data_IF_604580995694
#
_entry.id   IF_604580995694
#
_cell.length_a   1.000
_cell.length_b   1.000
_cell.length_c   1.000
_cell.angle_alpha   90.00
_cell.angle_beta   90.00
_cell.angle_gamma   90.00
#
_symmetry.space_group_name_H-M   'P 1'
#
loop_
_entity.id
_entity.type
_entity.pdbx_description
1 polymer ?
#
# COMPACT_ATOMS: atom_id res chain seq x y z
N UNK A 1 20.24 33.27 8.32
CA UNK A 1 18.70 33.11 8.98
C UNK A 1 18.17 32.10 7.91
N UNK A 2 18.35 31.36 8.10
CA UNK A 2 17.54 29.80 6.76
C UNK A 2 16.41 29.54 7.64
N UNK A 3 14.84 30.10 7.74
CA UNK A 3 13.98 29.57 8.43
C UNK A 3 13.80 28.24 8.04
N UNK A 4 14.03 26.94 8.75
CA UNK A 4 13.85 25.47 8.11
C UNK A 4 11.95 25.46 9.08
N UNK A 5 11.25 25.35 7.52
CA UNK A 5 10.07 25.15 7.50
C UNK A 5 9.99 23.60 7.78
N UNK A 6 9.48 23.34 9.14
CA UNK A 6 8.79 22.38 9.90
C UNK A 6 7.71 22.29 9.35
N UNK A 7 7.46 21.94 8.52
CA UNK A 7 5.74 21.34 7.95
C UNK A 7 5.72 19.97 8.84
N UNK A 8 5.65 19.74 9.84
CA UNK A 8 5.01 19.33 10.27
C UNK A 8 4.22 18.07 10.10
N UNK A 9 4.66 16.74 9.37
CA UNK A 9 4.23 16.07 9.16
C UNK A 9 3.56 14.80 10.03
N UNK A 10 3.65 15.19 10.81
CA UNK A 10 2.81 14.53 12.22
C UNK A 10 1.60 15.10 12.62
N UNK A 11 1.13 16.05 11.55
CA UNK A 11 -0.21 16.82 12.11
C UNK A 11 -1.48 16.30 11.74
N UNK A 12 -1.51 14.85 10.88
CA UNK A 12 -2.46 14.17 10.30
C UNK A 12 -2.58 13.15 10.67
N UNK A 13 -3.78 13.60 11.67
CA UNK A 13 -4.30 11.62 12.74
C UNK A 13 -4.13 10.62 10.90
N UNK A 14 -3.86 9.12 12.02
CA UNK A 14 -4.38 8.35 10.78
C UNK A 14 -5.56 8.25 10.45
N UNK A 15 -6.12 7.89 9.50
CA UNK A 15 -7.38 7.36 8.93
C UNK A 15 -7.69 5.95 8.33
N UNK A 16 -8.79 5.74 7.81
CA UNK A 16 -8.89 4.83 7.14
C UNK A 16 -9.01 4.31 5.93
N UNK A 17 -8.72 5.41 5.30
CA UNK A 17 -8.34 5.93 3.93
C UNK A 17 -6.81 5.86 3.31
N UNK A 18 -5.79 5.94 4.68
CA UNK A 18 -4.21 5.62 4.58
C UNK A 18 -4.11 3.72 4.33
N UNK A 19 -4.96 3.10 4.30
CA UNK A 19 -5.43 1.98 4.30
C UNK A 19 -5.57 1.44 2.87
N UNK A 20 -5.65 2.45 1.82
CA UNK A 20 -6.55 2.26 0.78
C UNK A 20 -5.21 2.10 -0.37
N UNK A 21 -3.70 2.49 0.02
CA UNK A 21 -2.43 0.88 -0.17
C UNK A 21 -2.72 0.24 -0.34
N UNK A 22 -3.66 -0.67 0.43
CA UNK A 22 -3.08 -2.07 0.59
C UNK A 22 -3.60 -2.57 -1.13
N UNK A 23 -5.15 -1.80 -1.55
CA UNK A 23 -6.06 -1.81 -2.73
C UNK A 23 -5.30 -1.37 -3.94
N UNK A 24 -3.73 -0.46 -4.09
CA UNK A 24 -2.80 -0.11 -4.89
C UNK A 24 -1.97 -1.48 -4.94
N UNK A 25 -2.09 -2.73 -4.45
CA UNK A 25 -1.40 -3.77 -4.30
C UNK A 25 -2.74 -5.16 -4.40
N UNK A 26 -2.12 -6.13 -4.09
CA UNK A 26 -2.94 -7.30 -4.29
C UNK A 26 -4.75 -7.27 -3.10
N UNK A 27 -4.33 -6.38 -1.93
CA UNK A 27 -4.98 -6.43 -1.36
C UNK A 27 -6.40 -6.03 -2.03
N UNK A 28 -8.11 -6.42 -0.85
CA UNK A 28 -8.85 -6.75 -1.33
C UNK A 28 -9.66 -5.79 -0.48
N UNK A 29 -11.35 -5.10 -1.08
CA UNK A 29 -12.38 -5.15 0.21
C UNK A 29 -13.50 -5.44 -0.19
N UNK A 30 -14.13 -6.11 0.56
CA UNK A 30 -15.45 -6.90 0.42
C UNK A 30 -16.43 -6.29 1.19
N UNK A 31 -17.53 -6.20 1.00
CA UNK A 31 -18.90 -6.03 1.43
C UNK A 31 -19.20 -7.14 2.51
N UNK A 32 -19.51 -6.40 3.51
CA UNK A 32 -20.17 -7.52 4.64
C UNK A 32 -21.23 -7.53 5.38
N UNK A 33 -22.12 -7.56 5.40
CA UNK A 33 -23.83 -7.50 5.52
C UNK A 33 -23.59 -6.12 5.95
N UNK A 34 -23.38 -5.19 6.54
CA UNK A 34 -23.30 -3.61 6.79
C UNK A 34 -22.27 -2.35 7.06
N UNK A 35 -21.23 -3.40 6.51
CA UNK A 35 -19.69 -2.67 6.42
C UNK A 35 -19.37 -3.52 5.52
N UNK A 36 -17.67 -3.15 5.59
CA UNK A 36 -16.58 -3.89 4.31
C UNK A 36 -15.88 -4.45 5.34
N UNK A 37 -14.84 -5.10 4.53
CA UNK A 37 -13.96 -5.37 4.90
C UNK A 37 -12.48 -5.31 4.32
N UNK A 38 -11.03 -5.00 4.69
CA UNK A 38 -9.76 -4.78 4.00
C UNK A 38 -8.94 -6.07 4.41
N UNK A 39 -8.55 -6.60 3.48
CA UNK A 39 -7.73 -7.65 3.50
C UNK A 39 -6.47 -8.37 2.18
N UNK A 40 -5.50 -8.45 2.85
CA UNK A 40 -3.87 -8.74 1.81
C UNK A 40 -3.32 -9.64 2.24
N UNK A 41 -3.30 -10.42 1.28
CA UNK A 41 -1.95 -11.16 1.85
C UNK A 41 -1.04 -10.93 1.46
N UNK A 42 -0.29 -11.81 2.08
CA UNK A 42 1.76 -10.98 1.93
C UNK A 42 2.85 -12.29 2.56
N UNK A 43 3.99 -11.94 1.82
CA UNK A 43 4.83 -12.82 1.39
C UNK A 43 5.16 -13.21 2.92
N UNK A 44 5.33 -12.39 4.13
CA UNK A 44 6.20 -12.74 5.15
C UNK A 44 5.36 -12.39 6.35
N UNK A 45 5.76 -12.90 7.91
CA UNK A 45 4.79 -12.29 8.84
C UNK A 45 4.72 -11.00 9.40
N UNK A 46 6.12 -10.69 9.61
CA UNK A 46 6.21 -8.88 10.12
C UNK A 46 5.78 -8.05 9.21
N UNK A 47 5.20 -8.47 7.43
CA UNK A 47 4.64 -7.29 6.55
C UNK A 47 2.98 -7.43 7.53
N UNK A 48 2.64 -8.20 7.62
CA UNK A 48 1.05 -8.68 8.43
C UNK A 48 1.17 -7.86 9.57
N UNK A 49 2.21 -7.98 10.64
CA UNK A 49 2.08 -7.65 11.76
C UNK A 49 2.30 -6.06 11.52
N UNK A 50 3.30 -5.29 10.78
CA UNK A 50 3.19 -3.71 10.57
C UNK A 50 2.14 -3.22 9.65
N UNK A 51 1.29 -4.26 8.89
CA UNK A 51 0.26 -3.84 8.71
C UNK A 51 -0.95 -3.43 9.35
N UNK A 52 -0.59 -4.48 10.56
CA UNK A 52 -2.00 -4.21 11.54
C UNK A 52 -1.54 -3.45 12.71
N UNK A 53 -0.45 -2.73 12.80
CA UNK A 53 -0.03 -1.74 13.21
C UNK A 53 -0.62 -0.64 12.74
N UNK A 54 -0.96 -0.18 11.21
CA UNK A 54 -1.56 0.40 10.91
C UNK A 54 -3.03 0.69 10.85
N UNK A 55 -3.89 -0.69 11.21
CA UNK A 55 -4.85 -0.92 10.79
C UNK A 55 -5.73 -0.39 12.55
N UNK A 56 -4.60 -0.57 13.33
CA UNK A 56 -4.78 -0.04 14.69
C UNK A 56 -4.81 1.48 14.77
N UNK A 57 -3.57 1.87 14.20
CA UNK A 57 -3.81 3.94 13.93
C UNK A 57 -4.90 4.35 12.80
N UNK A 58 -5.29 3.46 12.30
CA UNK A 58 -6.43 4.01 11.34
C UNK A 58 -7.98 3.77 12.66
N UNK A 59 -7.64 3.06 13.79
CA UNK A 59 -8.67 2.99 14.50
C UNK A 59 -9.50 1.85 14.42
N UNK A 60 -9.36 0.78 13.64
CA UNK A 60 -9.98 -0.26 13.31
C UNK A 60 -9.35 -1.45 14.33
N UNK A 61 -9.98 -2.53 14.01
CA UNK A 61 -9.47 -4.18 14.73
C UNK A 61 -8.50 -4.99 14.06
N UNK A 62 -7.53 -5.18 14.00
CA UNK A 62 -6.90 -5.86 12.85
C UNK A 62 -6.68 -7.33 13.37
N UNK A 63 -6.94 -8.35 11.81
CA UNK A 63 -6.69 -9.97 12.41
C UNK A 63 -6.02 -10.58 11.71
N UNK A 64 -4.64 -11.39 12.17
CA UNK A 64 -3.81 -11.63 11.76
C UNK A 64 -3.43 -13.17 11.17
N UNK A 65 -4.08 -13.58 10.23
CA UNK A 65 -4.41 -14.70 10.19
C UNK A 65 -3.56 -15.71 8.72
N UNK A 66 -3.89 -16.87 8.31
CA UNK A 66 -3.27 -17.65 7.46
C UNK A 66 -3.88 -18.26 6.30
N UNK A 67 -3.66 -17.88 4.99
CA UNK A 67 -4.75 -18.73 3.97
C UNK A 67 -4.35 -20.53 4.07
N UNK A 68 -4.86 -21.00 3.62
CA UNK A 68 -5.08 -22.18 3.32
C UNK A 68 -4.02 -22.98 2.98
N UNK A 69 -2.84 -22.44 2.01
CA UNK A 69 -1.46 -22.51 1.61
C UNK A 69 -0.70 -21.93 2.59
N UNK A 70 -0.88 -22.16 3.96
CA UNK A 70 -0.02 -21.45 5.08
C UNK A 70 0.53 -19.96 4.76
N UNK A 71 -0.23 -19.06 4.34
CA UNK A 71 0.40 -17.75 3.67
C UNK A 71 -0.17 -16.67 4.67
N UNK A 72 1.08 -15.60 5.11
CA UNK A 72 0.09 -14.59 5.98
C UNK A 72 -0.97 -13.94 5.23
N UNK A 73 -1.87 -13.47 6.29
CA UNK A 73 -2.67 -12.51 5.80
C UNK A 73 -3.59 -12.06 7.27
N UNK A 74 -3.35 -10.58 6.54
CA UNK A 74 -3.89 -9.52 7.58
C UNK A 74 -5.26 -8.73 6.94
N UNK A 75 -6.16 -8.95 7.71
CA UNK A 75 -7.19 -8.23 7.28
C UNK A 75 -8.02 -7.29 8.71
N UNK A 76 -8.98 -6.85 8.49
CA UNK A 76 -9.64 -5.64 9.47
C UNK A 76 -11.25 -6.30 9.64
N UNK A 77 -11.33 -6.36 11.40
CA UNK A 77 -12.61 -6.05 11.15
C UNK A 77 -13.81 -5.98 10.40
N UNK A 78 -14.85 -6.03 10.12
CA UNK A 78 -15.91 -5.70 9.51
C UNK A 78 -16.73 -4.29 10.01
N UNK A 79 -16.35 -2.84 9.35
CA UNK A 79 -16.86 -1.46 9.54
C UNK A 79 -17.18 -0.86 8.51
N UNK A 80 -18.55 -0.19 9.13
CA UNK A 80 -19.10 0.92 8.64
C UNK A 80 -18.30 1.95 7.92
N UNK A 81 -17.31 2.48 8.25
CA UNK A 81 -16.03 3.51 7.48
C UNK A 81 -15.48 2.67 6.50
N UNK A 82 -15.28 1.37 6.14
CA UNK A 82 -15.02 0.98 4.87
C UNK A 82 -15.62 1.04 3.99
N UNK A 83 -17.06 0.88 3.18
CA UNK A 83 -18.14 1.39 3.07
C UNK A 83 -17.72 2.05 1.83
N UNK A 84 -17.26 3.10 1.96
CA UNK A 84 -17.12 4.55 0.58
C UNK A 84 -15.73 4.05 0.14
N UNK A 85 -14.40 3.58 0.88
CA UNK A 85 -13.79 2.66 0.43
C UNK A 85 -14.06 1.47 -0.57
N UNK A 86 -15.05 0.46 -0.13
CA UNK A 86 -15.74 -0.51 -0.83
C UNK A 86 -16.58 0.10 -2.31
N UNK A 87 -16.67 1.14 -2.17
CA UNK A 87 -17.84 1.84 -3.41
C UNK A 87 -17.00 2.43 -4.15
N UNK A 88 -15.67 3.54 -3.94
CA UNK A 88 -14.63 3.73 -4.74
C UNK A 88 -13.85 3.05 -5.32
N UNK A 89 -13.57 2.18 -4.36
CA UNK A 89 -12.58 1.33 -5.27
C UNK A 89 -13.00 -0.10 -6.01
N UNK A 90 -14.58 -0.53 -6.15
CA UNK A 90 -15.07 -1.71 -6.96
C UNK A 90 -16.28 -0.87 -7.70
N UNK A 91 -16.11 -1.88 -8.94
CA UNK A 91 -16.99 -1.45 -10.11
C UNK A 91 -17.81 -3.22 -10.17
N UNK A 92 -19.13 -3.48 -9.43
CA UNK A 92 -19.37 -4.73 -9.01
C UNK A 92 -18.63 -5.71 -8.52
N UNK A 93 -17.92 -7.01 -8.83
CA UNK A 93 -16.88 -7.85 -8.49
C UNK A 93 -15.56 -7.07 -8.93
N UNK A 94 -15.10 -6.28 -9.78
CA UNK A 94 -14.21 -5.79 -10.23
C UNK A 94 -13.49 -4.57 -9.56
N UNK A 95 -12.22 -4.85 -9.07
CA UNK A 95 -11.25 -4.00 -8.36
C UNK A 95 -10.96 -2.58 -9.14
N UNK A 96 -10.99 -1.10 -8.90
CA UNK A 96 -11.14 -0.35 -9.61
C UNK A 96 -10.44 0.67 -8.90
N UNK A 97 -9.67 1.78 -9.87
CA UNK A 97 -9.13 3.20 -9.22
C UNK A 97 -9.72 4.16 -8.82
N UNK A 98 -10.11 4.75 -7.82
CA UNK A 98 -10.65 6.55 -7.85
C UNK A 98 -9.93 7.38 -8.82
N UNK A 99 -10.83 8.01 -9.79
CA UNK A 99 -9.98 8.94 -10.76
C UNK A 99 -8.86 10.02 -9.86
N UNK A 100 -9.33 10.55 -8.99
CA UNK A 100 -8.66 11.47 -8.35
C UNK A 100 -7.85 10.71 -6.91
N UNK A 101 -7.58 9.37 -6.87
CA UNK A 101 -6.69 8.92 -5.70
C UNK A 101 -5.23 9.58 -6.18
N UNK A 102 -5.00 9.68 -5.29
CA UNK A 102 -3.32 9.89 -4.96
C UNK A 102 -2.79 9.60 -3.37
N UNK A 103 -1.75 8.42 -3.53
CA UNK A 103 -1.09 8.01 -2.46
C UNK A 103 -0.29 8.86 -1.58
N UNK A 104 -0.78 9.33 -0.11
CA UNK A 104 0.28 9.78 0.51
C UNK A 104 1.15 9.40 1.19
N UNK A 105 1.90 9.66 2.41
CA UNK A 105 3.13 9.12 2.92
C UNK A 105 2.23 7.64 3.30
N UNK A 106 1.11 7.62 4.08
CA UNK A 106 0.53 6.04 4.69
C UNK A 106 -0.10 5.22 3.87
N UNK A 107 -0.36 6.18 2.74
CA UNK A 107 -1.16 5.13 1.25
C UNK A 107 0.47 4.23 0.94
N UNK A 108 1.37 4.84 0.97
CA UNK A 108 2.78 4.69 -0.19
C UNK A 108 3.33 3.52 1.07
N UNK A 109 3.24 4.05 2.34
CA UNK A 109 3.83 2.87 3.46
C UNK A 109 2.68 1.55 3.43
N UNK A 110 1.92 1.42 3.52
CA UNK A 110 0.80 0.41 3.18
C UNK A 110 1.11 -0.35 1.93
N UNK A 111 0.86 0.13 0.39
CA UNK A 111 1.23 -0.67 -0.41
C UNK A 111 3.00 -0.81 -0.53
N UNK A 112 4.46 -0.55 0.29
CA UNK A 112 5.17 -0.92 0.42
C UNK A 112 5.42 -2.15 1.43
N UNK A 113 4.43 -2.18 2.56
CA UNK A 113 4.46 -3.04 3.14
C UNK A 113 3.80 -4.59 2.85
N UNK A 114 2.73 -4.01 2.09
CA UNK A 114 1.70 -5.21 0.95
C UNK A 114 2.54 -5.83 0.02
N UNK A 115 3.26 -5.35 -0.67
CA UNK A 115 3.98 -5.72 -1.73
C UNK A 115 5.18 -5.23 -2.33
N UNK A 116 5.62 -4.12 -1.84
CA UNK A 116 7.35 -3.96 -1.69
C UNK A 116 8.40 -4.94 -1.88
N UNK A 117 9.51 -4.50 -2.84
CA UNK A 117 10.47 -5.63 -3.16
C UNK A 117 11.72 -4.78 -3.40
N UNK A 118 13.05 -5.14 -2.83
CA UNK A 118 14.14 -4.32 -3.22
C UNK A 118 14.78 -4.92 -4.76
N UNK A 119 15.45 -3.93 -6.11
CA UNK A 119 15.55 -5.04 -7.15
C UNK A 119 16.65 -4.03 -7.22
N UNK A 120 18.01 -4.83 -7.04
CA UNK A 120 19.24 -4.10 -6.98
C UNK A 120 19.42 -2.42 -6.89
N UNK A 121 19.72 -1.61 -7.19
CA UNK A 121 19.34 -0.32 -7.10
C UNK A 121 17.97 0.80 -7.42
N UNK A 122 17.00 -0.10 -7.42
CA UNK A 122 15.48 0.28 -7.70
C UNK A 122 14.75 -0.24 -6.68
N UNK A 123 13.64 -0.05 -6.93
CA UNK A 123 12.70 -0.73 -5.69
C UNK A 123 10.64 -0.80 -6.79
N UNK A 124 10.35 -2.15 -6.17
CA UNK A 124 9.34 -2.70 -6.72
C UNK A 124 8.14 -2.19 -6.15
N UNK A 125 7.25 -1.76 -6.30
CA UNK A 125 5.36 -1.58 -5.77
C UNK A 125 4.97 -2.87 -6.68
N UNK A 126 4.71 -3.81 -6.04
CA UNK A 126 3.97 -4.74 -6.38
C UNK A 126 2.85 -4.23 -6.62
N UNK A 127 1.63 -4.85 -7.80
CA UNK A 127 0.58 -4.52 -8.39
C UNK A 127 0.27 -5.62 -8.48
N UNK A 128 -1.64 -5.96 -8.39
CA UNK A 128 -2.45 -6.72 -8.31
C UNK A 128 -2.46 -7.58 -9.65
N UNK A 129 -2.18 -8.48 -9.58
CA UNK A 129 -2.05 -9.56 -11.26
C UNK A 129 -3.67 -9.94 -11.89
N UNK A 130 -4.48 -10.09 -10.34
CA UNK A 130 -5.84 -10.08 -10.94
C UNK A 130 -6.76 -9.08 -11.18
N UNK A 131 -6.24 -7.76 -11.21
CA UNK A 131 -6.81 -6.15 -11.72
C UNK A 131 -5.76 -5.19 -12.67
N UNK A 132 -5.49 -6.25 -14.01
CA UNK A 132 -4.87 -5.60 -14.87
C UNK A 132 -5.19 -3.94 -15.06
N UNK A 133 -6.80 -3.41 -15.06
CA UNK A 133 -6.95 -2.23 -15.41
C UNK A 133 -6.81 -1.15 -14.35
N UNK A 134 -5.50 -1.88 -13.29
CA UNK A 134 -5.62 -0.85 -11.74
C UNK A 134 -4.34 -0.55 -12.05
N UNK A 135 -3.18 -0.94 -12.99
CA UNK A 135 -2.16 -1.05 -13.61
C UNK A 135 -1.66 0.62 -13.58
N UNK A 136 -2.66 0.81 -15.00
CA UNK A 136 -1.93 2.47 -15.73
C UNK A 136 -2.73 3.54 -14.76
N UNK A 137 -3.81 3.70 -14.15
CA UNK A 137 -4.26 4.54 -13.13
C UNK A 137 -2.80 4.79 -12.18
N UNK A 138 -2.53 3.79 -11.34
CA UNK A 138 -1.97 3.70 -10.14
C UNK A 138 -0.71 3.91 -10.61
N UNK A 139 0.41 3.72 -11.60
CA UNK A 139 1.28 4.36 -12.40
C UNK A 139 1.04 6.11 -12.82
N UNK A 140 0.11 6.38 -13.37
CA UNK A 140 -0.08 7.43 -13.54
C UNK A 140 -0.44 8.31 -11.81
N UNK A 141 -0.88 8.28 -10.74
CA UNK A 141 -1.01 8.50 -9.90
C UNK A 141 0.24 8.67 -8.87
N UNK A 142 1.12 7.53 -9.27
CA UNK A 142 2.72 7.93 -8.89
C UNK A 142 3.13 9.04 -9.57
N UNK A 143 3.24 8.94 -10.77
CA UNK A 143 3.66 9.93 -11.66
C UNK A 143 3.20 11.72 -10.95
N UNK A 144 1.89 11.48 -10.71
CA UNK A 144 1.26 13.33 -9.73
C UNK A 144 1.99 13.25 -8.45
N UNK A 145 2.04 12.50 -7.83
CA UNK A 145 3.08 12.62 -6.66
C UNK A 145 4.43 12.28 -6.91
N UNK A 146 5.14 12.93 -7.88
CA UNK A 146 6.04 13.03 -8.39
C UNK A 146 7.40 11.82 -8.20
N UNK A 147 6.76 10.59 -8.26
CA UNK A 147 7.71 9.34 -8.56
C UNK A 147 7.52 8.83 -9.27
N UNK A 148 7.59 9.10 -10.58
CA UNK A 148 7.51 8.44 -12.23
C UNK A 148 8.19 7.18 -12.28
N UNK A 149 7.19 6.28 -11.66
CA UNK A 149 7.47 4.59 -12.36
C UNK A 149 7.97 4.14 -13.87
N UNK A 150 8.31 3.27 -13.65
CA UNK A 150 8.57 2.32 -14.86
C UNK A 150 7.12 1.02 -14.54
N UNK A 151 6.51 1.26 -15.58
CA UNK A 151 4.81 -0.34 -15.41
C UNK A 151 5.75 -1.48 -16.08
N UNK A 152 6.43 -2.66 -15.09
CA UNK A 152 6.62 -3.60 -16.33
C UNK A 152 6.15 -5.18 -15.26
N UNK A 153 6.11 -5.75 -16.08
CA UNK A 153 5.76 -7.22 -15.58
C UNK A 153 4.18 -7.72 -16.10
N UNK A 154 3.64 -6.50 -17.06
CA UNK A 154 2.10 -7.08 -17.14
C UNK A 154 1.69 -7.70 -17.91
N UNK A 155 2.14 -9.05 -18.34
CA UNK A 155 1.95 -9.77 -19.19
C UNK A 155 2.24 -10.78 -18.69
N UNK A 156 2.81 -11.03 -16.86
CA UNK A 156 3.44 -12.08 -16.21
C UNK A 156 2.82 -12.00 -14.55
N UNK A 157 2.94 -13.31 -13.90
CA UNK A 157 2.42 -13.01 -12.25
C UNK A 157 2.52 -11.92 -11.62
N UNK A 158 3.69 -11.18 -11.56
CA UNK A 158 4.09 -10.25 -11.02
C UNK A 158 4.32 -8.85 -11.40
N UNK A 159 3.19 -8.46 -11.85
CA UNK A 159 3.24 -6.61 -12.22
C UNK A 159 3.81 -6.00 -11.19
N UNK A 160 4.33 -4.64 -11.30
CA UNK A 160 5.02 -3.81 -10.81
C UNK A 160 5.30 -2.42 -11.40
N UNK A 161 5.48 -1.73 -10.31
CA UNK A 161 6.15 -0.25 -10.51
C UNK A 161 7.48 -0.03 -10.14
N UNK A 162 8.69 -0.01 -10.97
CA UNK A 162 9.77 0.25 -10.97
C UNK A 162 9.88 1.42 -10.36
N UNK A 163 10.50 1.67 -9.67
CA UNK A 163 11.45 2.95 -9.18
C UNK A 163 12.39 3.25 -9.62
N UNK A 164 13.32 3.58 -10.31
CA UNK A 164 14.55 4.03 -10.16
C UNK A 164 14.96 5.43 -10.39
N UNK A 165 16.21 5.23 -10.11
CA UNK A 165 17.00 6.60 -10.35
C UNK A 165 17.03 7.49 -8.89
N UNK A 166 18.10 7.94 -8.23
CA UNK A 166 18.47 8.20 -6.91
C UNK A 166 17.20 9.77 -6.27
N UNK A 167 16.98 10.48 -6.95
CA UNK A 167 15.66 11.53 -6.55
C UNK A 167 14.14 10.73 -6.60
N UNK A 168 14.27 9.43 -7.19
CA UNK A 168 12.75 9.19 -7.13
C UNK A 168 12.91 7.87 -6.12
N UNK A 169 13.78 7.12 -5.84
CA UNK A 169 13.85 6.68 -4.17
C UNK A 169 13.99 7.47 -3.41
N UNK A 170 14.64 8.62 -3.21
CA UNK A 170 14.94 9.30 -2.05
C UNK A 170 13.36 9.72 -1.62
N UNK A 171 12.82 10.25 -2.62
CA UNK A 171 11.16 11.04 -2.40
C UNK A 171 10.19 9.82 -2.06
N UNK A 172 10.31 8.23 -2.60
CA UNK A 172 9.54 7.29 -1.78
C UNK A 172 10.03 7.03 -0.50
N UNK A 173 11.43 7.16 0.22
CA UNK A 173 12.12 7.39 1.15
C UNK A 173 11.51 8.06 2.05
N UNK A 174 11.37 8.94 1.72
CA UNK A 174 10.76 10.47 2.39
C UNK A 174 9.76 10.36 2.38
N UNK A 175 8.80 9.61 2.41
CA UNK A 175 7.27 8.78 2.18
C UNK A 175 6.98 7.94 2.95
N UNK A 176 7.83 6.77 2.66
CA UNK A 176 7.16 5.30 3.15
C UNK A 176 7.99 5.54 5.13
N UNK A 177 8.24 6.24 5.22
CA UNK A 177 9.55 6.45 6.36
C UNK A 177 10.28 5.55 6.67
N UNK A 178 10.42 5.27 8.16
CA UNK A 178 11.27 4.33 8.48
C UNK A 178 10.98 2.72 8.33
N UNK A 179 11.72 2.21 8.21
CA UNK A 179 11.04 0.28 8.23
C UNK A 179 10.80 -0.12 9.57
N UNK A 180 9.91 -0.87 9.83
CA UNK A 180 9.16 -1.25 10.69
C UNK A 180 9.96 -1.83 11.63
N UNK A 181 10.42 -2.72 13.19
CA UNK A 181 10.77 -2.93 13.48
C UNK A 181 11.00 -4.53 12.94
N UNK A 182 12.22 -5.55 13.31
CA UNK A 182 12.25 -6.74 13.06
C UNK A 182 12.20 -7.06 11.99
N UNK A 183 12.42 -8.35 12.04
CA UNK A 183 12.17 -9.56 10.60
C UNK A 183 13.56 -9.14 9.42
N UNK A 184 13.01 -9.36 8.36
CA UNK A 184 13.86 -8.69 7.55
C UNK A 184 13.23 -7.37 6.93
N UNK A 185 12.60 -7.27 7.46
CA UNK A 185 12.02 -5.39 7.29
C UNK A 185 13.27 -4.51 6.55
N UNK A 186 14.46 -4.64 7.15
CA UNK A 186 15.49 -3.25 6.82
C UNK A 186 15.98 -3.84 5.79
N UNK A 187 16.03 -5.14 5.04
CA UNK A 187 16.89 -5.29 3.80
C UNK A 187 15.35 -5.33 2.94
N UNK A 188 14.49 -5.47 3.30
CA UNK A 188 13.63 -4.95 1.97
C UNK A 188 12.65 -3.72 1.78
N UNK A 189 12.98 -2.88 2.94
CA UNK A 189 12.91 -1.83 2.42
C UNK A 189 13.60 -0.97 1.86
N UNK A 190 12.61 0.02 1.17
CA UNK A 190 13.51 1.33 0.10
C UNK A 190 14.94 1.48 0.71
N UNK A 191 15.56 2.15 -0.09
CA UNK A 191 17.18 2.65 0.18
C UNK A 191 17.86 3.49 -1.36
N UNK A 192 18.46 4.22 -0.85
CA UNK A 192 19.73 4.72 -1.75
C UNK A 192 20.50 4.77 -1.73
#
# INVERSE_FOLDING_TARGET
>A
MSQLSFFSAESVPPTVADLTGLLAAPGQVVLVGSGARLSVVVEELWRAEALAEMIVEAGLEPEIARTDENTPLVRTAVDARLLTIAGDWTRGAVKTVPPQWLPGPRELRAWTLAAGTPEADRYLLGLDPHAPDTHSPLASAMMRVGIAPTLIGTRGSRPALRISGRRRLLRLVENVGEPPAGGAAFTQWPRV
#
